data_IF_737012138653
#
_entry.id   IF_737012138653
#
_cell.length_a   1.000
_cell.length_b   1.000
_cell.length_c   1.000
_cell.angle_alpha   90.00
_cell.angle_beta   90.00
_cell.angle_gamma   90.00
#
_symmetry.space_group_name_H-M   'P 1'
#
loop_
_entity.id
_entity.type
_entity.pdbx_description
1 polymer ?
#
# COMPACT_ATOMS: atom_id res chain seq x y z
N UNK A 1 39.25 35.72 20.49
CA UNK A 1 38.25 35.52 19.36
C UNK A 1 37.62 34.75 19.91
N UNK A 2 35.85 35.02 20.25
CA UNK A 2 35.28 34.15 20.42
C UNK A 2 34.80 32.94 19.17
N UNK A 3 34.61 32.10 19.23
CA UNK A 3 34.47 31.03 18.30
C UNK A 3 33.17 30.80 18.09
N UNK A 4 32.34 31.65 17.14
CA UNK A 4 30.97 31.52 16.76
C UNK A 4 30.90 30.05 16.25
N UNK A 5 30.52 29.03 17.65
CA UNK A 5 29.52 27.96 17.11
C UNK A 5 28.71 27.96 15.72
N UNK A 6 28.76 27.30 15.27
CA UNK A 6 27.87 27.07 14.35
C UNK A 6 26.30 27.10 14.36
N UNK A 7 25.85 27.97 13.91
CA UNK A 7 24.41 28.68 14.03
C UNK A 7 23.32 27.28 14.34
N UNK A 8 22.66 26.93 14.74
CA UNK A 8 21.59 25.32 14.44
C UNK A 8 20.88 25.40 13.19
N UNK A 9 21.70 24.88 12.57
CA UNK A 9 21.06 24.12 11.05
C UNK A 9 19.25 23.93 11.78
N UNK A 10 18.34 24.76 10.95
CA UNK A 10 17.00 24.64 11.31
C UNK A 10 16.74 23.43 9.86
N UNK A 11 16.43 21.98 10.66
CA UNK A 11 16.55 20.68 9.61
C UNK A 11 14.70 20.82 9.13
N UNK A 12 14.32 21.22 8.66
CA UNK A 12 13.00 20.89 8.02
C UNK A 12 11.95 19.42 9.22
N UNK A 13 11.10 19.72 9.32
CA UNK A 13 9.87 18.53 10.32
C UNK A 13 8.86 18.19 9.34
N UNK A 14 8.84 17.19 9.29
CA UNK A 14 7.67 16.64 8.40
C UNK A 14 6.74 15.67 9.57
N UNK A 15 6.06 16.40 10.50
CA UNK A 15 4.81 15.73 11.46
C UNK A 15 4.01 14.90 10.34
N UNK A 16 3.61 13.60 10.48
CA UNK A 16 2.57 12.23 10.35
C UNK A 16 1.34 12.91 11.31
N UNK A 17 0.43 13.24 10.07
CA UNK A 17 -0.56 12.93 10.49
C UNK A 17 -1.12 11.62 11.53
N UNK A 18 -1.18 11.99 12.40
CA UNK A 18 -1.93 10.73 13.41
C UNK A 18 -3.30 10.80 14.16
N UNK A 19 -4.18 9.43 14.20
CA UNK A 19 -5.55 9.50 14.26
C UNK A 19 -5.45 9.44 16.32
N UNK A 20 -6.39 9.63 16.70
CA UNK A 20 -6.75 8.91 18.40
C UNK A 20 -6.40 8.17 18.81
N UNK A 21 -6.63 6.71 17.74
CA UNK A 21 -6.31 5.88 18.28
C UNK A 21 -4.50 5.33 18.59
N UNK A 22 -4.18 5.27 17.22
CA UNK A 22 -2.61 5.79 17.12
C UNK A 22 -2.09 5.91 18.99
N UNK A 23 -2.80 7.45 18.61
CA UNK A 23 -2.32 7.84 20.18
C UNK A 23 -2.65 7.47 21.46
N UNK A 24 -3.62 6.71 21.76
CA UNK A 24 -3.98 6.17 22.39
C UNK A 24 -3.28 4.69 22.71
N UNK A 25 -2.31 4.53 21.52
CA UNK A 25 -1.62 3.16 21.90
C UNK A 25 -0.17 3.87 22.65
N UNK A 26 0.07 4.57 21.94
CA UNK A 26 1.61 5.59 22.33
C UNK A 26 1.31 6.14 23.70
N UNK A 27 0.27 6.67 23.95
CA UNK A 27 -0.04 6.96 25.56
C UNK A 27 -0.31 5.90 26.94
N UNK A 28 -0.80 4.75 26.58
CA UNK A 28 -1.18 3.68 26.76
C UNK A 28 0.05 2.49 28.09
N UNK A 29 1.34 2.87 27.42
CA UNK A 29 2.33 2.48 28.37
C UNK A 29 2.44 0.41 27.27
N UNK A 30 1.44 0.25 26.53
CA UNK A 30 1.52 -1.03 25.50
C UNK A 30 3.26 -1.15 24.72
N UNK A 31 3.49 -0.12 24.48
CA UNK A 31 4.71 0.12 23.58
C UNK A 31 5.88 -0.65 23.79
N UNK A 32 6.02 0.23 25.75
CA UNK A 32 7.10 -0.60 26.61
C UNK A 32 6.91 -1.81 27.08
N UNK A 33 5.95 -2.87 27.21
CA UNK A 33 5.48 -3.92 27.52
C UNK A 33 5.18 -4.97 26.48
N UNK A 34 5.53 -4.58 25.44
CA UNK A 34 5.58 -5.35 24.31
C UNK A 34 7.04 -5.19 23.60
N UNK A 35 7.93 -4.03 23.37
CA UNK A 35 9.17 -4.19 23.65
C UNK A 35 9.96 -4.90 24.26
N UNK A 36 9.37 -4.88 25.92
CA UNK A 36 10.29 -5.64 26.65
C UNK A 36 9.95 -7.45 26.11
N UNK A 37 8.86 -7.59 26.50
CA UNK A 37 8.47 -9.04 25.46
C UNK A 37 8.62 -9.52 24.71
N UNK A 38 9.21 -8.77 23.71
CA UNK A 38 9.92 -9.06 22.57
C UNK A 38 11.02 -9.24 22.11
N UNK A 39 11.53 -8.51 23.00
CA UNK A 39 13.34 -7.63 23.12
C UNK A 39 13.72 -8.06 21.62
N UNK A 40 13.07 -6.93 20.67
CA UNK A 40 13.24 -6.17 19.52
C UNK A 40 12.09 -5.70 18.89
N UNK A 41 12.52 -4.74 17.71
CA UNK A 41 11.33 -4.02 17.08
C UNK A 41 9.63 -5.13 16.81
N UNK A 42 8.98 -4.25 16.25
CA UNK A 42 7.72 -4.65 16.19
C UNK A 42 6.88 -3.88 15.36
N UNK A 43 5.76 -3.92 14.58
CA UNK A 43 4.78 -3.71 14.11
C UNK A 43 3.45 -3.48 15.38
N UNK A 44 2.84 -2.37 15.16
CA UNK A 44 1.61 -2.64 15.36
C UNK A 44 0.24 -2.41 14.51
N UNK A 45 -1.31 -3.26 14.21
CA UNK A 45 -1.75 -2.71 13.54
C UNK A 45 -3.09 -2.90 14.38
N UNK A 46 -4.37 -1.27 13.58
CA UNK A 46 -5.48 -0.84 13.89
C UNK A 46 -6.38 -1.94 12.82
N UNK A 47 -7.26 -3.20 12.88
CA UNK A 47 -8.01 -3.20 12.19
C UNK A 47 -9.12 -2.81 11.67
N UNK A 48 -9.71 -1.66 12.89
CA UNK A 48 -10.80 -0.71 12.65
C UNK A 48 -10.37 0.30 11.92
N UNK A 49 -9.18 1.14 11.84
CA UNK A 49 -8.78 1.75 10.65
C UNK A 49 -9.08 1.22 9.02
N UNK A 50 -8.87 -0.02 9.01
CA UNK A 50 -8.94 -0.60 7.50
C UNK A 50 -10.12 -0.47 7.45
N UNK A 51 -11.28 -1.03 8.29
CA UNK A 51 -12.29 -1.32 8.18
C UNK A 51 -13.42 0.23 7.58
N UNK A 52 -12.81 1.40 8.53
CA UNK A 52 -13.45 2.76 8.32
C UNK A 52 -12.74 3.00 6.65
N UNK A 53 -11.09 2.86 6.40
CA UNK A 53 -11.00 2.84 4.97
C UNK A 53 -11.89 2.33 4.08
N UNK A 54 -12.44 1.15 3.82
CA UNK A 54 -12.70 -0.21 3.31
C UNK A 54 -14.70 0.96 3.16
N UNK A 55 -14.83 1.42 4.06
CA UNK A 55 -16.06 1.88 4.34
C UNK A 55 -16.51 3.26 3.87
N UNK A 56 -15.46 3.88 3.35
CA UNK A 56 -15.27 5.12 2.72
C UNK A 56 -15.28 4.84 1.27
N UNK A 57 -14.34 4.00 0.63
CA UNK A 57 -14.52 3.39 -0.77
C UNK A 57 -15.92 3.22 -0.78
N UNK A 58 -16.48 2.36 -0.11
CA UNK A 58 -17.99 1.70 -0.49
C UNK A 58 -18.97 2.70 -0.52
N UNK A 59 -18.89 4.22 0.47
CA UNK A 59 -19.66 4.73 -0.05
C UNK A 59 -19.16 5.89 -0.91
N UNK A 60 -18.06 5.92 -1.42
CA UNK A 60 -17.71 6.66 -2.69
C UNK A 60 -18.66 6.08 -4.12
N UNK A 61 -18.66 4.51 -3.70
CA UNK A 61 -19.07 4.44 -5.31
C UNK A 61 -20.64 4.48 -5.08
N UNK A 62 -21.27 4.00 -3.62
CA UNK A 62 -22.88 4.08 -3.56
C UNK A 62 -23.17 5.33 -3.74
N UNK A 63 -22.32 6.33 -3.48
CA UNK A 63 -22.62 8.05 -3.47
C UNK A 63 -23.12 8.45 -4.97
N UNK A 64 -22.35 7.65 -5.83
CA UNK A 64 -22.13 8.09 -7.15
C UNK A 64 -23.17 6.75 -7.96
N UNK A 65 -23.90 6.19 -7.17
CA UNK A 65 -24.78 5.30 -7.75
C UNK A 65 -24.33 4.36 -8.63
N UNK A 66 -22.95 3.75 -8.38
CA UNK A 66 -22.23 2.70 -9.07
C UNK A 66 -22.08 1.62 -8.50
N UNK A 67 -22.56 0.13 -9.29
CA UNK A 67 -21.81 -0.78 -9.10
C UNK A 67 -20.48 -1.18 -8.87
N UNK A 68 -20.15 -1.44 -7.79
CA UNK A 68 -18.67 -2.19 -7.67
C UNK A 68 -18.09 -2.67 -6.44
N UNK A 69 -16.88 -2.98 -6.56
CA UNK A 69 -16.61 -3.95 -5.51
C UNK A 69 -14.78 -3.57 -5.53
N UNK A 70 -14.57 -3.07 -3.90
CA UNK A 70 -13.16 -2.50 -3.65
C UNK A 70 -12.40 -4.07 -3.54
N UNK A 71 -11.30 -4.27 -3.83
CA UNK A 71 -10.17 -5.54 -3.68
C UNK A 71 -9.35 -4.99 -2.65
N UNK A 72 -8.81 -5.42 -1.64
CA UNK A 72 -7.53 -5.26 -1.22
C UNK A 72 -6.42 -5.76 -1.77
N UNK A 73 -5.52 -4.94 -1.81
CA UNK A 73 -4.40 -5.39 -2.47
C UNK A 73 -3.26 -5.85 -1.57
N UNK A 74 -3.10 -7.19 -1.74
CA UNK A 74 -2.92 -8.25 -0.53
C UNK A 74 -0.67 -7.49 -0.34
N UNK A 75 -0.10 -7.13 -1.45
CA UNK A 75 1.05 -6.79 -1.44
C UNK A 75 1.64 -5.45 -0.80
N UNK A 76 0.23 -4.88 -0.30
CA UNK A 76 0.65 -3.65 0.39
C UNK A 76 0.87 -4.06 1.84
N UNK A 77 0.52 -5.19 2.31
CA UNK A 77 0.80 -5.73 4.13
C UNK A 77 0.42 -7.13 3.83
N UNK A 78 1.33 -7.85 4.42
CA UNK A 78 1.32 -9.69 4.39
C UNK A 78 0.49 -9.80 5.27
N UNK A 79 -0.13 -9.14 6.82
CA UNK A 79 -0.86 -9.00 7.67
C UNK A 79 -1.43 -10.23 7.45
N UNK A 80 -2.41 -11.12 8.06
CA UNK A 80 -3.46 -12.17 8.42
C UNK A 80 -4.78 -10.92 8.75
N UNK A 81 -4.61 -10.66 9.45
CA UNK A 81 -5.74 -9.95 9.76
C UNK A 81 -6.61 -9.15 8.44
N UNK A 82 -5.54 -8.58 7.77
CA UNK A 82 -6.43 -7.75 6.59
C UNK A 82 -7.51 -8.32 5.80
N UNK A 83 -6.82 -9.71 5.51
CA UNK A 83 -7.80 -10.49 4.37
C UNK A 83 -8.73 -11.28 5.38
N UNK A 84 -8.55 -11.26 7.06
CA UNK A 84 -9.67 -11.68 7.71
C UNK A 84 -10.27 -10.72 7.99
N UNK A 85 -10.54 -9.50 7.82
CA UNK A 85 -11.17 -8.29 7.31
C UNK A 85 -12.14 -7.98 6.29
N UNK A 86 -10.96 -8.22 5.03
CA UNK A 86 -11.78 -8.80 4.09
C UNK A 86 -12.71 -9.42 4.05
N UNK A 87 -12.33 -10.67 4.60
CA UNK A 87 -13.81 -12.25 4.56
C UNK A 87 -14.90 -11.92 5.55
N UNK A 88 -14.55 -11.01 6.38
CA UNK A 88 -15.33 -10.68 7.31
C UNK A 88 -16.77 -9.19 7.36
N UNK A 89 -16.07 -8.55 6.11
CA UNK A 89 -16.64 -7.58 5.40
C UNK A 89 -17.33 -7.70 3.94
N UNK A 90 -17.11 -9.03 3.47
CA UNK A 90 -17.08 -9.08 1.68
C UNK A 90 -16.50 -8.65 1.02
N UNK A 91 -14.87 -7.82 0.90
CA UNK A 91 -13.98 -7.48 0.27
C UNK A 91 -13.79 -8.14 -0.65
N UNK A 92 -13.23 -7.74 -1.47
CA UNK A 92 -12.48 -8.82 -2.45
C UNK A 92 -10.68 -8.41 -1.85
N UNK A 93 -10.07 -9.37 -2.35
CA UNK A 93 -8.53 -9.16 -2.56
C UNK A 93 -8.00 -9.29 -3.85
N UNK A 94 -7.13 -8.67 -3.70
CA UNK A 94 -5.83 -8.40 -5.43
C UNK A 94 -4.82 -9.49 -4.83
N UNK A 95 -4.23 -10.75 -5.46
CA UNK A 95 -2.96 -11.30 -5.03
C UNK A 95 -2.52 -11.44 -6.45
N UNK A 96 -1.02 -11.82 -6.08
CA UNK A 96 0.03 -12.06 -7.31
C UNK A 96 0.51 -13.45 -7.55
N UNK A 97 0.53 -14.31 -6.13
CA UNK A 97 1.38 -15.33 -6.14
C UNK A 97 0.51 -16.56 -5.59
N UNK A 98 1.07 -17.60 -5.54
CA UNK A 98 0.39 -18.97 -5.05
C UNK A 98 0.48 -18.79 -3.66
N UNK A 99 1.32 -18.45 -2.60
CA UNK A 99 1.08 -18.39 -1.25
C UNK A 99 0.37 -16.99 -0.41
N UNK A 100 0.29 -15.80 -1.44
CA UNK A 100 -0.76 -15.40 -1.33
C UNK A 100 -2.56 -15.43 -1.39
N UNK A 101 -2.31 -16.28 -2.27
CA UNK A 101 -4.26 -16.63 -3.02
C UNK A 101 -4.25 -17.46 -2.03
N UNK A 102 -3.07 -18.44 -1.60
CA UNK A 102 -3.56 -19.79 0.02
C UNK A 102 -3.75 -19.04 0.94
N UNK A 103 -3.05 -17.89 1.26
CA UNK A 103 -3.23 -17.16 2.54
C UNK A 103 -4.87 -16.59 2.36
N UNK A 104 -5.27 -16.03 1.53
CA UNK A 104 -6.67 -15.43 1.61
C UNK A 104 -7.57 -16.30 1.45
N UNK A 105 -7.43 -17.27 0.99
CA UNK A 105 -8.65 -18.58 0.83
C UNK A 105 -8.27 -18.91 2.52
N UNK A 106 -7.09 -19.53 2.54
CA UNK A 106 -7.37 -19.58 4.24
C UNK A 106 -7.75 -18.74 5.72
N UNK A 107 -8.03 -17.66 5.34
CA UNK A 107 -8.20 -16.75 6.08
C UNK A 107 -9.49 -16.23 5.84
N UNK A 108 -10.18 -17.11 4.74
CA UNK A 108 -11.78 -16.99 4.64
C UNK A 108 -11.89 -16.21 3.51
N UNK A 109 -11.81 -15.85 2.53
CA UNK A 109 -12.00 -15.34 1.36
C UNK A 109 -12.31 -15.97 0.84
N UNK A 110 -13.82 -16.06 0.14
CA UNK A 110 -14.05 -16.65 -1.41
C UNK A 110 -13.61 -16.93 -2.46
N UNK A 111 -13.53 -17.71 -3.46
CA UNK A 111 -12.11 -17.66 -4.54
C UNK A 111 -12.98 -16.63 -5.72
N UNK A 112 -14.55 -16.64 -5.28
CA UNK A 112 -15.04 -15.65 -6.11
C UNK A 112 -15.25 -14.44 -5.87
N UNK A 113 -14.32 -14.10 -5.05
CA UNK A 113 -13.78 -12.38 -4.34
C UNK A 113 -12.30 -12.27 -4.59
N UNK A 114 -11.76 -12.77 -5.26
CA UNK A 114 -10.63 -13.10 -5.49
C UNK A 114 -10.03 -12.88 -6.78
N UNK A 115 -9.28 -11.65 -7.09
CA UNK A 115 -8.90 -11.53 -7.99
C UNK A 115 -7.02 -11.55 -8.39
N UNK A 116 -6.60 -12.42 -9.26
CA UNK A 116 -5.60 -12.95 -9.26
C UNK A 116 -4.46 -11.90 -10.42
N UNK A 117 -3.37 -10.95 -9.94
CA UNK A 117 -3.33 -10.30 -11.11
C UNK A 117 -1.54 -10.14 -11.19
N UNK A 118 -0.85 -9.60 -11.90
CA UNK A 118 0.76 -9.69 -11.89
C UNK A 118 1.00 -10.43 -13.39
N UNK A 119 2.32 -10.40 -14.25
CA UNK A 119 2.70 -10.84 -15.25
C UNK A 119 2.94 -12.32 -15.40
N UNK A 120 2.57 -13.04 -16.43
CA UNK A 120 3.19 -14.36 -16.29
C UNK A 120 2.59 -15.19 -15.24
N UNK A 121 1.61 -15.23 -14.72
CA UNK A 121 1.18 -15.95 -13.79
C UNK A 121 1.72 -17.93 -14.11
N UNK A 122 2.00 -18.55 -13.15
CA UNK A 122 2.65 -19.61 -12.78
C UNK A 122 1.52 -20.64 -13.05
N UNK A 123 1.49 -21.58 -13.68
CA UNK A 123 0.73 -23.03 -14.36
C UNK A 123 -0.41 -23.26 -13.09
N UNK A 124 0.79 -23.24 -11.86
CA UNK A 124 -0.09 -23.76 -10.03
C UNK A 124 -0.97 -22.76 -9.88
N UNK A 125 -0.54 -21.19 -10.29
CA UNK A 125 -1.64 -20.21 -9.66
C UNK A 125 -2.59 -19.91 -10.48
N UNK A 126 -2.53 -20.30 -11.69
CA UNK A 126 -3.44 -20.36 -12.62
C UNK A 126 -4.60 -21.28 -12.74
N UNK A 127 -3.74 -22.64 -12.35
CA UNK A 127 -5.05 -23.74 -11.62
C UNK A 127 -5.50 -23.37 -10.62
N UNK A 128 -5.17 -23.27 -9.45
CA UNK A 128 -5.98 -22.75 -8.45
C UNK A 128 -6.74 -21.85 -8.19
N UNK A 129 -6.65 -20.75 -9.04
CA UNK A 129 -7.14 -19.76 -9.44
C UNK A 129 -8.91 -20.36 -10.30
N UNK A 130 -8.37 -20.91 -11.24
CA UNK A 130 -9.34 -21.61 -12.03
C UNK A 130 -10.29 -22.59 -10.91
N UNK A 131 -9.67 -23.45 -10.66
CA UNK A 131 -10.07 -24.42 -9.58
C UNK A 131 -10.91 -23.84 -8.52
N UNK A 132 -10.63 -22.63 -8.09
CA UNK A 132 -11.48 -21.43 -7.07
C UNK A 132 -12.50 -20.41 -7.17
N UNK A 133 -12.82 -20.55 -8.53
CA UNK A 133 -13.63 -19.91 -9.54
C UNK A 133 -12.90 -17.92 -9.19
N UNK A 134 -11.51 -17.74 -9.47
CA UNK A 134 -11.34 -16.45 -8.80
C UNK A 134 -11.10 -15.94 -10.37
N UNK A 135 -10.97 -14.84 -10.30
CA UNK A 135 -10.96 -13.84 -11.35
C UNK A 135 -9.33 -13.49 -12.08
N UNK A 136 -8.96 -13.79 -12.87
CA UNK A 136 -7.41 -13.78 -13.62
C UNK A 136 -7.45 -12.38 -14.60
N UNK A 137 -7.03 -11.80 -13.94
CA UNK A 137 -6.39 -10.44 -14.62
C UNK A 137 -4.86 -10.88 -15.61
N UNK A 138 -5.77 -11.88 -17.23
CA UNK A 138 -4.59 -12.19 -17.86
C UNK A 138 -3.64 -10.63 -18.59
N UNK A 139 -2.45 -11.07 -18.43
CA UNK A 139 -1.23 -10.20 -18.93
C UNK A 139 -0.50 -10.56 -20.43
N UNK A 140 -1.06 -11.34 -20.90
CA UNK A 140 -0.34 -11.75 -22.19
C UNK A 140 -1.32 -12.86 -22.81
N UNK A 141 -0.96 -12.78 -24.26
CA UNK A 141 -1.72 -13.74 -24.98
C UNK A 141 -1.17 -15.67 -24.79
N UNK A 142 0.22 -15.96 -24.66
CA UNK A 142 0.59 -16.96 -23.66
C UNK A 142 -0.19 -17.36 -22.76
N UNK A 143 -0.38 -16.08 -21.33
CA UNK A 143 -1.05 -16.30 -20.45
C UNK A 143 -2.69 -16.71 -20.70
N UNK A 144 -3.44 -16.05 -21.94
CA UNK A 144 -4.60 -16.56 -21.74
C UNK A 144 -4.55 -18.00 -22.71
N UNK A 145 -3.76 -18.22 -23.94
CA UNK A 145 -3.86 -19.35 -23.91
C UNK A 145 -3.71 -21.23 -22.91
N UNK A 146 -2.90 -20.58 -22.22
CA UNK A 146 -2.54 -21.40 -20.65
C UNK A 146 -3.68 -21.88 -20.44
N UNK A 147 -4.50 -20.27 -20.01
CA UNK A 147 -5.69 -20.51 -19.09
C UNK A 147 -6.93 -21.07 -19.80
N UNK A 148 -6.85 -20.63 -20.73
CA UNK A 148 -7.96 -21.64 -22.05
C UNK A 148 -7.74 -22.89 -21.71
N UNK A 149 -6.45 -23.72 -21.92
CA UNK A 149 -5.72 -25.24 -21.93
C UNK A 149 -5.97 -25.54 -20.51
N UNK A 150 -6.07 -24.89 -19.62
CA UNK A 150 -6.22 -25.32 -18.13
C UNK A 150 -7.52 -25.98 -18.06
N UNK A 151 -8.23 -24.42 -18.33
CA UNK A 151 -10.31 -24.55 -17.97
C UNK A 151 -10.94 -25.55 -18.94
N UNK A 152 -10.19 -26.26 -19.97
CA UNK A 152 -10.16 -26.90 -20.94
C UNK A 152 -10.40 -28.82 -20.61
N UNK A 153 -9.21 -28.91 -20.11
CA UNK A 153 -8.79 -30.19 -19.43
C UNK A 153 -9.11 -30.12 -17.82
N UNK A 154 -9.04 -29.19 -16.91
CA UNK A 154 -8.83 -29.25 -15.79
C UNK A 154 -9.79 -29.08 -14.64
N UNK A 155 -11.11 -28.07 -15.15
CA UNK A 155 -12.12 -27.64 -14.43
C UNK A 155 -13.48 -27.49 -14.89
N UNK A 156 -14.13 -28.29 -13.63
CA UNK A 156 -15.98 -28.19 -14.09
C UNK A 156 -16.74 -26.59 -14.46
N UNK A 157 -16.06 -25.31 -14.43
CA UNK A 157 -16.44 -24.29 -14.72
C UNK A 157 -15.36 -23.25 -15.24
N UNK A 158 -16.34 -22.83 -16.14
CA UNK A 158 -15.64 -21.53 -17.02
C UNK A 158 -14.21 -20.87 -16.27
N UNK A 159 -13.55 -20.71 -16.56
CA UNK A 159 -12.30 -19.35 -16.29
C UNK A 159 -13.03 -18.22 -16.18
N UNK A 160 -12.58 -17.70 -15.28
CA UNK A 160 -13.01 -16.11 -15.12
C UNK A 160 -11.69 -15.08 -15.34
N UNK A 161 -12.34 -14.20 -16.24
CA UNK A 161 -10.97 -13.33 -16.73
C UNK A 161 -11.10 -11.98 -17.28
N UNK A 162 -10.42 -11.13 -16.74
CA UNK A 162 -10.38 -9.79 -17.10
C UNK A 162 -9.28 -9.89 -18.24
N UNK A 163 -9.22 -8.74 -19.47
CA UNK A 163 -7.86 -8.52 -20.32
C UNK A 163 -7.43 -7.50 -19.46
N UNK A 164 -6.27 -7.63 -19.26
CA UNK A 164 -5.31 -6.24 -19.04
C UNK A 164 -4.96 -5.40 -19.98
N UNK A 165 -5.31 -4.30 -20.21
CA UNK A 165 -4.85 -3.48 -21.18
C UNK A 165 -3.72 -2.70 -20.73
N UNK A 166 -2.78 -2.67 -21.64
CA UNK A 166 -1.79 -1.75 -21.85
C UNK A 166 -1.93 -0.19 -21.89
N UNK A 167 -1.79 0.46 -20.82
CA UNK A 167 -1.89 2.19 -21.08
C UNK A 167 -1.48 2.82 -21.75
N UNK A 168 -1.90 3.75 -22.80
CA UNK A 168 -1.58 4.27 -23.98
C UNK A 168 -0.19 5.35 -23.58
N UNK A 169 -0.66 6.22 -22.71
CA UNK A 169 0.72 6.47 -21.24
C UNK A 169 1.76 6.06 -21.29
N UNK A 170 1.87 4.39 -21.07
CA UNK A 170 2.74 3.90 -20.34
C UNK A 170 3.29 2.53 -21.67
N UNK A 171 3.83 3.41 -22.61
CA UNK A 171 3.89 2.56 -24.34
C UNK A 171 5.05 1.11 -23.57
N UNK A 172 5.74 1.53 -22.99
CA UNK A 172 7.27 0.68 -22.52
C UNK A 172 6.73 -0.18 -21.17
N UNK A 173 5.52 -0.24 -20.51
CA UNK A 173 5.26 -0.59 -19.36
C UNK A 173 5.67 -2.74 -19.49
N UNK A 174 6.03 -3.47 -18.68
CA UNK A 174 5.87 -4.45 -18.83
C UNK A 174 5.09 -5.36 -19.06
N UNK A 175 3.68 -4.62 -18.82
CA UNK A 175 2.61 -5.18 -18.59
C UNK A 175 1.44 -4.95 -19.48
N UNK A 176 0.66 -5.44 -19.73
CA UNK A 176 -1.05 -5.62 -20.14
C UNK A 176 -0.66 -6.06 -21.79
N UNK A 177 -1.58 -5.86 -22.29
CA UNK A 177 -2.53 -6.20 -23.52
C UNK A 177 -2.03 -4.83 -24.77
N UNK A 178 -1.60 -4.76 -26.21
CA UNK A 178 -1.75 -3.37 -26.82
C UNK A 178 -2.55 -3.74 -27.15
N UNK A 179 -3.24 -3.00 -28.30
CA UNK A 179 -4.86 -2.91 -28.48
C UNK A 179 -5.06 -4.17 -29.76
N UNK A 180 -4.06 -4.75 -30.78
CA UNK A 180 -3.50 -5.51 -31.69
C UNK A 180 -3.66 -6.74 -30.53
N UNK A 181 -3.33 -6.90 -29.84
CA UNK A 181 -3.30 -8.45 -28.97
C UNK A 181 -4.50 -8.04 -28.24
N UNK A 182 -5.02 -7.26 -27.43
CA UNK A 182 -6.51 -6.97 -27.08
C UNK A 182 -7.99 -7.82 -28.32
N UNK A 183 -7.40 -7.40 -29.26
CA UNK A 183 -8.26 -7.82 -30.54
C UNK A 183 -8.19 -9.19 -30.68
N UNK A 184 -7.20 -9.44 -30.69
CA UNK A 184 -6.76 -11.18 -30.76
C UNK A 184 -6.64 -11.93 -29.47
N UNK A 185 -7.08 -11.22 -28.10
CA UNK A 185 -7.57 -11.95 -27.12
C UNK A 185 -9.09 -12.00 -27.37
N UNK A 186 -9.65 -11.35 -27.58
CA UNK A 186 -11.00 -11.26 -27.22
C UNK A 186 -11.72 -12.62 -28.57
N UNK A 187 -10.95 -12.72 -30.31
CA UNK A 187 -11.29 -13.68 -30.67
C UNK A 187 -10.89 -14.88 -30.26
N UNK A 188 -9.62 -14.83 -29.52
CA UNK A 188 -9.30 -16.17 -28.37
C UNK A 188 -10.55 -16.67 -27.80
N UNK A 189 -11.37 -15.49 -26.69
CA UNK A 189 -12.00 -16.11 -25.75
C UNK A 189 -13.48 -16.85 -26.28
N UNK A 190 -14.05 -15.71 -27.96
CA UNK A 190 -15.09 -16.04 -28.32
C UNK A 190 -14.67 -17.63 -28.92
N UNK A 191 -14.00 -18.03 -29.81
CA UNK A 191 -13.31 -19.40 -30.09
C UNK A 191 -13.19 -20.56 -29.01
N UNK A 192 -13.34 -19.87 -27.76
CA UNK A 192 -13.06 -20.91 -26.40
C UNK A 192 -14.08 -21.45 -25.94
N UNK A 193 -15.24 -20.21 -26.64
CA UNK A 193 -16.84 -20.35 -25.91
C UNK A 193 -16.79 -20.62 -24.21
N UNK A 194 -17.66 -21.70 -23.77
CA UNK A 194 -18.11 -21.91 -22.77
C UNK A 194 -16.55 -22.62 -21.92
N UNK A 195 -15.50 -22.66 -22.48
CA UNK A 195 -14.27 -22.96 -21.33
C UNK A 195 -13.71 -21.61 -20.31
N UNK A 196 -14.17 -20.49 -21.05
CA UNK A 196 -13.59 -19.15 -19.95
C UNK A 196 -14.70 -18.40 -19.99
N UNK A 197 -14.92 -17.28 -18.94
CA UNK A 197 -15.93 -16.25 -18.98
C UNK A 197 -15.19 -14.93 -18.93
N UNK A 198 -15.28 -14.22 -20.39
CA UNK A 198 -14.31 -13.07 -20.19
C UNK A 198 -15.68 -12.10 -19.14
N UNK A 199 -14.78 -11.44 -18.15
CA UNK A 199 -16.01 -10.60 -17.73
C UNK A 199 -15.66 -9.37 -18.15
N UNK A 200 -14.57 -8.94 -18.28
CA UNK A 200 -14.02 -7.32 -18.75
C UNK A 200 -12.52 -7.39 -18.89
N UNK A 201 -12.28 -5.90 -18.53
CA UNK A 201 -11.08 -5.40 -18.98
C UNK A 201 -10.22 -4.73 -17.63
N UNK A 202 -8.92 -4.64 -17.75
CA UNK A 202 -8.32 -4.16 -16.38
C UNK A 202 -6.94 -2.95 -16.64
N UNK A 203 -6.73 -2.26 -16.33
CA UNK A 203 -5.35 -1.50 -16.58
C UNK A 203 -4.94 -1.25 -14.86
N UNK A 204 -3.68 -0.75 -14.88
CA UNK A 204 -2.76 -0.24 -13.60
C UNK A 204 -2.32 0.75 -14.42
N UNK A 205 -2.16 1.84 -13.56
CA UNK A 205 -1.44 3.56 -14.26
C UNK A 205 -0.47 3.62 -12.48
N UNK A 206 0.64 3.61 -12.83
CA UNK A 206 1.63 4.07 -12.31
C UNK A 206 1.20 5.87 -11.58
N UNK A 207 1.39 5.93 -10.54
CA UNK A 207 1.16 7.52 -9.88
C UNK A 207 -0.44 7.53 -9.65
N UNK A 208 -0.96 9.00 -9.04
CA UNK A 208 -1.96 9.04 -7.95
C UNK A 208 -3.15 9.97 -8.93
N UNK A 209 -2.80 10.48 -10.23
CA UNK A 209 -3.27 11.02 -11.18
C UNK A 209 -4.89 10.48 -11.09
N UNK A 210 -5.45 11.44 -10.63
CA UNK A 210 -7.40 11.22 -11.28
C UNK A 210 -7.67 11.19 -13.02
N UNK A 211 -7.54 11.76 -13.36
CA UNK A 211 -7.72 12.42 -14.64
C UNK A 211 -7.65 11.22 -15.76
N UNK A 212 -6.10 11.19 -16.29
CA UNK A 212 -5.68 10.20 -16.78
C UNK A 212 -6.70 8.80 -16.53
N UNK A 213 -6.52 8.27 -14.90
CA UNK A 213 -7.51 6.82 -14.83
C UNK A 213 -8.86 6.96 -15.13
N UNK A 214 -9.30 8.29 -15.36
CA UNK A 214 -11.08 8.13 -14.98
C UNK A 214 -11.19 7.97 -16.67
N UNK A 215 -9.95 8.39 -17.74
CA UNK A 215 -10.34 8.93 -19.15
C UNK A 215 -9.71 7.58 -19.57
N UNK A 216 -8.82 6.54 -19.13
CA UNK A 216 -8.78 5.07 -19.59
C UNK A 216 -9.93 4.38 -19.03
N UNK A 217 -10.04 4.46 -17.78
CA UNK A 217 -11.64 4.03 -17.98
C UNK A 217 -12.93 4.16 -18.64
N UNK A 218 -13.16 5.46 -19.23
CA UNK A 218 -14.01 5.31 -20.15
C UNK A 218 -13.74 4.98 -21.24
N UNK A 219 -12.38 4.86 -21.61
CA UNK A 219 -12.07 4.00 -23.15
C UNK A 219 -12.31 2.33 -22.66
N UNK A 220 -12.24 1.52 -21.78
CA UNK A 220 -12.31 -0.02 -21.19
C UNK A 220 -13.61 0.27 -20.94
N UNK A 221 -14.86 1.11 -20.48
CA UNK A 221 -16.65 0.82 -20.65
C UNK A 221 -16.57 0.76 -22.05
N UNK A 222 -15.85 1.65 -23.10
CA UNK A 222 -15.99 1.10 -24.80
C UNK A 222 -15.80 -0.11 -25.22
N UNK A 223 -14.62 -0.78 -24.92
CA UNK A 223 -13.79 -2.50 -24.97
C UNK A 223 -15.17 -3.33 -24.43
N UNK A 224 -15.33 -2.79 -23.18
CA UNK A 224 -16.87 -3.99 -22.85
C UNK A 224 -17.63 -4.20 -23.89
N UNK A 225 -18.28 -2.94 -24.19
CA UNK A 225 -19.68 -2.31 -25.13
C UNK A 225 -19.24 -3.46 -26.65
N UNK A 226 -18.07 -3.25 -27.27
CA UNK A 226 -17.66 -4.07 -28.20
C UNK A 226 -17.78 -5.58 -28.21
N UNK A 227 -16.99 -5.96 -26.47
CA UNK A 227 -16.81 -7.11 -26.63
C UNK A 227 -18.53 -8.17 -26.33
N UNK A 228 -19.21 -7.22 -25.72
CA UNK A 228 -20.83 -7.65 -25.68
C UNK A 228 -21.10 -7.93 -27.19
N UNK A 229 -21.15 -7.27 -28.20
CA UNK A 229 -21.30 -7.20 -29.15
C UNK A 229 -20.71 -8.41 -30.51
N UNK A 230 -19.86 -9.48 -29.45
CA UNK A 230 -19.56 -10.55 -30.21
C UNK A 230 -19.72 -11.74 -29.24
N UNK A 231 -20.60 -11.19 -28.30
CA UNK A 231 -21.69 -12.36 -27.21
C UNK A 231 -20.35 -12.63 -26.00
N UNK A 232 -19.72 -11.80 -25.60
CA UNK A 232 -18.89 -11.87 -24.50
C UNK A 232 -19.52 -11.12 -23.28
N UNK A 233 -20.02 -11.30 -22.09
CA UNK A 233 -20.07 -11.26 -21.02
C UNK A 233 -19.50 -9.84 -20.68
N UNK A 234 -18.26 -9.43 -20.53
CA UNK A 234 -17.32 -8.11 -20.05
C UNK A 234 -18.86 -6.76 -19.73
N UNK A 235 -19.25 -7.35 -18.48
CA UNK A 235 -19.93 -6.68 -17.71
C UNK A 235 -18.98 -5.65 -16.52
N UNK A 236 -17.75 -5.52 -16.41
CA UNK A 236 -17.01 -5.17 -15.73
C UNK A 236 -15.73 -4.41 -15.71
N UNK A 237 -14.94 -3.38 -15.74
CA UNK A 237 -14.04 -3.22 -15.41
C UNK A 237 -13.22 -2.78 -14.25
N UNK A 238 -11.68 -2.78 -13.99
CA UNK A 238 -10.66 -2.91 -12.64
C UNK A 238 -9.62 -1.50 -13.03
N UNK A 239 -9.93 -0.48 -12.35
CA UNK A 239 -9.56 0.66 -12.39
C UNK A 239 -7.57 0.55 -12.07
N UNK A 240 -7.73 -1.09 -11.40
CA UNK A 240 -6.52 -1.02 -10.52
C UNK A 240 -6.15 -0.66 -9.06
N UNK A 241 -5.20 -0.20 -8.58
CA UNK A 241 -4.81 0.61 -7.49
C UNK A 241 -4.06 1.98 -7.78
N UNK A 242 -3.11 2.16 -7.02
CA UNK A 242 -2.66 3.52 -7.38
C UNK A 242 -3.66 5.12 -6.67
N UNK A 243 -4.19 4.68 -5.02
CA UNK A 243 -4.89 5.97 -4.48
C UNK A 243 -4.04 6.50 -3.49
N UNK A 244 -3.91 7.70 -3.33
CA UNK A 244 -2.59 8.46 -2.39
C UNK A 244 -3.38 7.82 -1.09
N UNK A 245 -1.95 7.94 0.26
CA UNK A 245 -2.63 8.34 1.18
C UNK A 245 -2.07 9.75 1.38
N UNK A 246 -2.64 10.60 2.27
CA UNK A 246 -2.33 11.85 2.68
C UNK A 246 -1.70 12.11 4.20
N UNK A 247 0.06 12.02 4.15
CA UNK A 247 0.64 11.50 5.75
C UNK A 247 1.17 12.86 6.68
N UNK A 248 1.08 14.25 5.16
CA UNK A 248 1.39 15.30 6.06
C UNK A 248 0.89 16.49 5.98
N UNK A 249 0.72 17.30 6.35
CA UNK A 249 0.10 18.91 5.56
C UNK A 249 0.96 19.01 4.66
N UNK A 250 -0.07 20.22 3.72
CA UNK A 250 0.40 20.84 2.58
C UNK A 250 1.54 21.58 2.86
N UNK A 251 1.36 22.45 4.02
CA UNK A 251 2.25 23.37 4.88
C UNK A 251 3.47 22.75 5.16
N UNK A 252 3.48 21.77 6.13
CA UNK A 252 4.77 20.95 6.83
C UNK A 252 5.41 20.37 5.07
N UNK A 253 4.93 19.24 3.99
CA UNK A 253 5.60 18.50 2.99
C UNK A 253 6.26 20.17 1.70
N UNK A 254 5.39 21.39 1.55
CA UNK A 254 5.97 22.34 0.80
C UNK A 254 7.40 23.08 1.85
N UNK A 255 6.91 23.08 3.04
CA UNK A 255 8.08 23.58 3.90
C UNK A 255 9.29 23.28 3.59
N UNK A 256 9.28 21.45 3.63
CA UNK A 256 10.18 20.36 3.48
C UNK A 256 11.77 20.36 1.99
N UNK A 257 9.96 19.85 1.17
CA UNK A 257 10.59 20.21 -0.39
C UNK A 257 11.50 21.78 -0.61
N UNK A 258 10.79 22.47 -0.15
CA UNK A 258 11.44 23.81 -0.70
C UNK A 258 13.06 24.07 0.04
N UNK A 259 12.98 23.80 1.58
CA UNK A 259 14.07 23.87 2.55
C UNK A 259 15.24 22.86 2.32
N UNK A 260 15.14 21.39 2.24
CA UNK A 260 15.95 20.18 3.02
C UNK A 260 17.36 20.97 1.78
N UNK A 261 18.11 20.04 2.47
CA UNK A 261 19.45 20.46 1.63
C UNK A 261 20.11 19.81 2.33
N UNK A 262 21.59 19.41 1.67
CA UNK A 262 22.65 17.86 2.33
C UNK A 262 22.84 18.45 3.84
N UNK A 263 23.06 19.29 4.39
CA UNK A 263 23.33 19.19 5.58
C UNK A 263 22.40 19.03 6.66
N UNK A 264 21.20 19.00 6.15
CA UNK A 264 19.89 18.23 7.15
C UNK A 264 20.30 16.62 6.87
N UNK A 265 21.09 15.76 6.53
CA UNK A 265 21.09 14.60 6.32
C UNK A 265 22.21 14.62 7.06
N UNK A 266 22.30 12.91 7.33
CA UNK A 266 23.80 12.41 7.87
C UNK A 266 24.35 11.83 6.78
N UNK A 267 25.85 12.22 6.91
CA UNK A 267 27.31 12.54 5.71
C UNK A 267 26.75 13.54 4.38
N UNK A 268 26.20 14.06 4.23
CA UNK A 268 25.47 14.84 3.42
C UNK A 268 24.81 14.20 2.37
N UNK A 269 23.85 13.53 2.66
CA UNK A 269 23.47 12.39 1.92
C UNK A 269 22.08 13.32 1.33
N UNK A 270 22.49 13.27 -0.17
CA UNK A 270 21.18 13.80 -1.11
C UNK A 270 20.29 12.97 -1.72
N UNK A 271 19.27 13.19 -2.06
CA UNK A 271 17.95 12.95 -3.06
C UNK A 271 17.79 13.45 -3.58
N UNK A 272 17.39 12.27 -5.09
CA UNK A 272 16.88 13.14 -6.24
C UNK A 272 15.45 13.83 -6.05
N UNK A 273 14.86 14.80 -6.89
CA UNK A 273 13.92 15.68 -6.42
C UNK A 273 12.41 15.00 -6.29
N UNK A 274 12.81 13.84 -7.56
CA UNK A 274 11.78 12.92 -7.69
C UNK A 274 11.60 11.99 -6.83
N UNK A 275 12.60 11.22 -5.85
CA UNK A 275 12.74 10.52 -5.50
C UNK A 275 12.07 9.88 -4.01
N UNK A 276 11.25 11.12 -3.77
CA UNK A 276 10.42 10.82 -2.48
C UNK A 276 9.03 10.47 -2.89
N UNK A 277 8.49 9.51 -1.91
CA UNK A 277 6.70 9.67 -1.84
C UNK A 277 6.22 10.38 -2.14
N UNK A 278 4.97 11.32 -2.40
CA UNK A 278 4.04 12.61 -2.46
C UNK A 278 3.26 12.31 -1.20
N UNK A 279 4.23 12.65 0.20
CA UNK A 279 3.69 12.50 1.50
C UNK A 279 2.83 13.84 1.82
N UNK A 280 2.10 14.68 1.08
CA UNK A 280 0.94 15.23 0.65
C UNK A 280 -0.22 15.31 -0.05
N UNK A 281 -1.39 15.05 -0.30
CA UNK A 281 -2.10 14.43 -1.44
C UNK A 281 -3.33 15.19 -0.99
N UNK A 282 -3.86 16.34 -1.82
CA UNK A 282 -4.75 17.27 -1.89
C UNK A 282 -6.29 16.29 -1.88
N UNK A 283 -5.95 14.89 -2.52
CA UNK A 283 -7.09 14.56 -3.08
C UNK A 283 -6.44 12.95 -2.68
N UNK A 284 -6.69 12.75 -1.71
CA UNK A 284 -6.26 10.77 -0.94
C UNK A 284 -7.31 9.91 -0.89
N UNK A 285 -6.84 8.57 -0.49
CA UNK A 285 -7.85 7.66 -0.31
C UNK A 285 -9.44 7.88 -1.24
N UNK A 286 -10.52 7.56 -0.01
CA UNK A 286 -11.95 7.32 -1.11
C UNK A 286 -12.23 8.77 -1.88
N UNK A 287 -11.58 9.88 -1.29
CA UNK A 287 -11.84 11.01 -2.04
C UNK A 287 -11.28 11.39 -3.66
N UNK A 288 -10.05 10.05 -3.87
CA UNK A 288 -9.68 9.73 -5.00
C UNK A 288 -10.55 9.02 -5.94
N UNK A 289 -10.88 8.15 -5.38
CA UNK A 289 -12.26 7.46 -6.23
C UNK A 289 -12.86 7.88 -6.35
N UNK A 290 -13.71 9.27 -5.69
CA UNK A 290 -14.61 10.19 -6.09
C UNK A 290 -14.57 10.98 -7.26
N UNK A 291 -13.02 11.50 -7.28
CA UNK A 291 -12.49 12.71 -8.43
C UNK A 291 -12.77 11.60 -9.58
N UNK A 292 -12.64 10.62 -9.20
CA UNK A 292 -12.20 9.81 -10.83
C UNK A 292 -13.47 9.63 -11.16
N UNK A 293 -14.66 9.17 -10.22
CA UNK A 293 -15.94 8.67 -10.79
C UNK A 293 -16.68 9.88 -11.12
N UNK A 294 -16.60 11.02 -10.94
CA UNK A 294 -17.33 12.65 -10.93
C UNK A 294 -16.99 13.60 -11.92
N UNK A 295 -15.13 12.85 -12.89
CA UNK A 295 -14.38 13.32 -13.99
C UNK A 295 -15.42 12.97 -15.11
N UNK A 296 -15.77 13.86 -16.21
CA UNK A 296 -15.83 13.44 -17.51
C UNK A 296 -15.02 12.38 -18.43
N UNK A 297 -15.03 11.58 -18.43
CA UNK A 297 -13.26 10.95 -19.48
C UNK A 297 -13.43 11.53 -21.20
N UNK A 298 -12.22 12.12 -21.44
CA UNK A 298 -12.28 12.20 -22.83
C UNK A 298 -12.98 12.00 -23.65
N UNK A 299 -13.98 12.67 -24.76
CA UNK A 299 -14.55 12.57 -25.69
C UNK A 299 -15.93 11.98 -24.94
N UNK A 300 -16.30 11.81 -23.62
CA UNK A 300 -17.78 11.53 -23.09
C UNK A 300 -18.74 12.67 -22.89
N UNK A 301 -19.76 12.90 -22.82
CA UNK A 301 -21.08 13.49 -22.74
C UNK A 301 -20.91 13.37 -21.05
N UNK A 302 -21.04 12.26 -20.37
CA UNK A 302 -21.53 11.66 -18.92
C UNK A 302 -20.10 12.02 -18.38
N UNK A 303 -20.13 11.91 -16.90
CA UNK A 303 -18.79 11.57 -16.01
C UNK A 303 -18.70 9.89 -15.92
N UNK A 304 -17.27 9.26 -15.37
CA UNK A 304 -17.52 7.96 -15.28
C UNK A 304 -18.26 7.32 -15.00
N UNK A 305 -19.13 7.96 -13.69
CA UNK A 305 -19.95 7.18 -13.16
C UNK A 305 -21.53 7.27 -14.10
N UNK A 306 -21.53 8.46 -14.49
CA UNK A 306 -22.95 8.87 -15.55
C UNK A 306 -22.83 7.17 -16.72
N UNK A 307 -21.16 7.31 -16.83
CA UNK A 307 -20.94 6.13 -18.45
C UNK A 307 -21.42 4.62 -17.88
N UNK A 308 -20.87 4.46 -16.70
CA UNK A 308 -21.28 3.15 -16.13
C UNK A 308 -22.58 3.05 -15.62
N UNK A 309 -23.04 3.96 -14.86
CA UNK A 309 -24.31 3.52 -14.81
C UNK A 309 -25.06 3.25 -16.59
N UNK A 310 -25.40 3.85 -17.32
CA UNK A 310 -25.87 4.43 -18.70
C UNK A 310 -25.34 2.48 -19.42
N UNK A 311 -24.29 1.86 -18.81
CA UNK A 311 -23.95 1.30 -20.00
C UNK A 311 -23.83 -0.68 -18.80
N UNK A 312 -24.31 -0.35 -17.43
CA UNK A 312 -24.78 -1.20 -16.36
C UNK A 312 -23.15 -2.19 -16.25
N UNK A 313 -21.92 -1.41 -16.63
CA UNK A 313 -20.83 -1.71 -16.39
C UNK A 313 -20.38 -1.83 -14.96
N UNK A 314 -19.85 -2.86 -14.30
CA UNK A 314 -19.52 -2.93 -12.75
C UNK A 314 -17.79 -2.06 -12.59
N UNK A 315 -17.62 -1.63 -11.78
CA UNK A 315 -16.47 -0.98 -11.26
C UNK A 315 -15.76 -1.92 -10.19
N UNK A 316 -14.41 -2.03 -10.64
CA UNK A 316 -13.47 -2.86 -9.45
C UNK A 316 -12.12 -1.77 -9.43
N UNK A 317 -11.76 -1.53 -7.63
CA UNK A 317 -10.89 -1.03 -7.55
C UNK A 317 -10.29 -1.81 -6.49
N UNK A 318 -8.75 -1.54 -6.57
CA UNK A 318 -7.55 -2.07 -5.82
C UNK A 318 -6.96 -1.64 -4.92
N UNK A 319 -6.95 -0.98 -4.09
CA UNK A 319 -6.61 0.17 -3.30
C UNK A 319 -5.76 -0.63 -2.75
N UNK A 320 -4.34 -0.52 -2.23
CA UNK A 320 -3.52 -1.53 -1.30
C UNK A 320 -3.11 0.15 0.07
N UNK A 321 -2.51 1.03 -0.33
CA UNK A 321 -1.62 1.32 0.44
C UNK A 321 -3.23 2.53 1.77
N UNK A 322 -4.11 2.85 0.73
CA UNK A 322 -5.12 3.54 1.13
C UNK A 322 -6.23 2.77 2.14
N UNK A 323 -5.90 1.85 1.32
CA UNK A 323 -6.62 1.06 2.81
C UNK A 323 -6.36 0.85 4.07
N UNK A 324 -4.81 1.00 4.12
CA UNK A 324 -4.09 0.84 5.35
C UNK A 324 -3.71 2.16 6.07
N UNK A 325 -4.58 3.71 5.20
CA UNK A 325 -4.00 4.70 6.05
C UNK A 325 -4.43 5.00 7.41
N UNK A 326 -3.55 5.08 8.19
CA UNK A 326 -3.51 5.09 9.97
C UNK A 326 -3.95 3.77 10.59
N UNK A 327 -3.73 2.57 9.66
CA UNK A 327 -3.93 1.20 10.16
C UNK A 327 -2.41 0.28 10.91
N UNK A 328 -1.68 1.52 11.48
CA UNK A 328 -0.76 0.78 12.06
C UNK A 328 0.65 1.80 12.01
N UNK A 329 1.75 1.39 12.71
CA UNK A 329 3.19 1.79 13.17
C UNK A 329 4.11 0.79 13.81
N UNK A 330 5.01 1.59 13.34
CA UNK A 330 6.51 0.80 13.62
C UNK A 330 7.15 1.08 14.86
N UNK A 331 7.61 0.47 15.39
CA UNK A 331 8.35 0.88 16.65
C UNK A 331 9.40 0.36 17.27
N UNK A 332 10.43 0.65 17.20
CA UNK A 332 12.31 0.46 17.18
C UNK A 332 12.51 0.85 18.46
N UNK A 333 13.48 0.07 19.42
CA UNK A 333 13.95 0.62 20.67
C UNK A 333 15.40 1.04 20.26
N UNK A 334 15.76 2.35 21.18
CA UNK A 334 16.79 3.10 21.32
C UNK A 334 18.07 2.24 21.75
N UNK A 335 18.80 1.34 21.24
CA UNK A 335 20.07 0.67 21.81
C UNK A 335 21.69 1.85 22.07
N UNK A 336 22.01 2.63 21.20
CA UNK A 336 22.58 3.42 21.27
C UNK A 336 22.57 4.71 20.92
N UNK A 337 24.03 5.39 21.27
CA UNK A 337 23.92 7.06 20.97
C UNK A 337 25.19 7.48 20.83
N UNK A 338 25.07 7.86 19.79
CA UNK A 338 26.66 8.56 19.46
C UNK A 338 26.52 9.88 18.98
N UNK A 339 27.27 10.76 19.41
CA UNK A 339 27.72 12.33 18.66
C UNK A 339 28.69 12.38 17.37
N UNK A 340 27.91 12.99 16.58
CA UNK A 340 29.32 13.06 15.41
C UNK A 340 28.69 14.81 15.23
N UNK A 341 29.70 15.79 14.77
CA UNK A 341 29.49 16.93 13.97
C UNK A 341 28.30 17.82 14.63
N UNK A 342 28.30 17.77 16.08
CA UNK A 342 27.07 18.39 16.60
C UNK A 342 25.61 17.75 16.44
N UNK A 343 25.39 16.89 15.83
CA UNK A 343 24.17 16.10 16.01
C UNK A 343 24.21 14.07 16.25
N UNK A 344 23.10 14.00 16.30
CA UNK A 344 23.36 12.60 17.42
C UNK A 344 23.47 11.42 16.29
N UNK A 345 23.72 10.56 16.17
CA UNK A 345 23.32 9.08 15.74
C UNK A 345 22.88 8.66 16.73
N UNK A 346 21.53 8.18 16.40
CA UNK A 346 20.88 6.80 17.11
C UNK A 346 21.10 5.62 16.68
N UNK A 347 21.02 4.30 17.11
CA UNK A 347 20.95 3.33 16.93
C UNK A 347 20.09 2.63 17.12
N UNK A 348 18.58 1.58 16.65
CA UNK A 348 17.93 1.28 17.07
C UNK A 348 17.78 -0.86 16.83
N UNK A 349 16.99 -1.18 17.51
CA UNK A 349 17.34 -2.97 17.71
C UNK A 349 16.67 -3.39 16.37
N UNK A 350 16.50 -2.69 15.23
CA UNK A 350 15.91 -2.84 14.33
C UNK A 350 17.07 -2.52 12.87
N UNK A 351 16.74 -2.73 11.36
CA UNK A 351 16.70 -2.21 10.39
C UNK A 351 15.89 -1.54 9.55
N UNK A 352 16.49 -0.94 8.57
CA UNK A 352 15.84 -0.07 7.34
C UNK A 352 15.37 -0.68 6.44
N UNK A 353 15.59 -2.58 6.29
CA UNK A 353 14.51 -3.30 5.60
C UNK A 353 13.36 -3.06 6.13
N UNK A 354 12.94 -3.11 7.78
CA UNK A 354 11.36 -2.94 8.09
C UNK A 354 11.22 -2.05 7.95
N UNK A 355 11.52 -0.87 7.46
CA UNK A 355 10.82 0.28 7.44
C UNK A 355 11.35 0.90 6.04
N UNK A 356 10.58 0.64 4.71
CA UNK A 356 11.38 1.20 3.72
C UNK A 356 10.35 1.86 2.35
N UNK A 357 10.79 2.71 1.97
CA UNK A 357 9.77 3.11 0.67
C UNK A 357 10.46 2.56 -0.53
N UNK A 358 10.23 1.61 -0.33
CA UNK A 358 10.86 0.70 -1.61
C UNK A 358 10.72 0.36 -3.44
N UNK A 359 9.35 1.81 -3.18
CA UNK A 359 9.71 2.07 -4.69
C UNK A 359 10.31 3.91 -5.13
N UNK A 360 10.65 4.31 -4.10
CA UNK A 360 11.55 5.43 -4.45
C UNK A 360 12.42 5.26 -3.84
N UNK A 361 13.23 6.20 -3.97
CA UNK A 361 15.29 5.62 -3.91
C UNK A 361 15.52 7.16 -2.47
N UNK A 362 14.53 6.75 -1.79
CA UNK A 362 14.30 7.48 -0.12
C UNK A 362 14.03 6.69 0.68
N UNK A 363 13.89 7.08 2.01
CA UNK A 363 13.75 6.91 3.62
C UNK A 363 12.15 7.24 3.80
N UNK A 364 11.21 6.62 4.29
CA UNK A 364 10.38 7.42 4.74
C UNK A 364 10.62 8.08 5.82
N UNK A 365 10.33 9.31 5.08
CA UNK A 365 10.38 10.79 5.69
C UNK A 365 8.99 11.59 6.77
N UNK A 366 8.04 10.70 6.76
CA UNK A 366 7.47 11.25 8.65
C UNK A 366 8.18 11.23 9.98
N UNK A 367 8.12 12.17 10.34
CA UNK A 367 9.19 12.29 11.57
C UNK A 367 8.46 11.28 12.89
N UNK A 368 9.35 10.25 13.16
CA UNK A 368 9.23 9.34 14.40
C UNK A 368 8.78 10.41 15.30
N UNK A 369 7.75 9.37 16.27
CA UNK A 369 7.62 9.86 17.99
C UNK A 369 8.52 9.52 18.58
N UNK A 370 8.90 10.48 19.78
CA UNK A 370 9.75 9.86 20.75
C UNK A 370 8.54 9.01 21.93
N UNK A 371 9.07 8.41 22.10
CA UNK A 371 8.40 7.81 23.51
C UNK A 371 9.18 7.21 24.71
N UNK A 372 9.28 8.03 25.59
CA UNK A 372 10.50 7.72 27.02
C UNK A 372 9.31 6.59 27.71
N UNK A 373 9.78 5.98 28.87
CA UNK A 373 9.69 5.53 30.06
C UNK A 373 8.32 6.51 30.95
N UNK A 374 8.40 7.45 30.55
CA UNK A 374 7.16 8.77 31.32
C UNK A 374 6.30 9.07 30.46
N UNK A 375 6.11 8.46 29.41
CA UNK A 375 5.43 8.51 28.06
C UNK A 375 5.58 9.16 26.74
N UNK A 376 4.61 9.26 25.91
CA UNK A 376 5.28 10.14 24.63
C UNK A 376 5.87 11.62 24.71
N UNK A 377 6.65 12.18 24.56
CA UNK A 377 7.37 13.32 24.46
C UNK A 377 6.44 14.02 23.23
N UNK A 378 6.04 15.21 23.81
CA UNK A 378 5.01 16.06 22.77
C UNK A 378 6.23 17.24 22.53
N UNK A 379 5.57 17.80 21.69
CA UNK A 379 7.21 19.15 21.37
C UNK A 379 7.08 19.96 22.42
N UNK A 380 8.48 20.51 22.16
CA UNK A 380 8.98 21.04 22.98
C UNK A 380 9.58 22.16 22.71
N UNK A 381 10.60 23.47 23.43
CA UNK A 381 10.81 24.61 22.91
C UNK A 381 12.79 24.27 22.08
N UNK A 382 12.52 22.88 22.86
CA UNK A 382 14.14 22.64 22.41
C UNK A 382 13.80 21.42 21.11
N UNK A 383 15.23 21.46 20.94
CA UNK A 383 15.29 20.43 19.31
C UNK A 383 17.00 20.16 19.67
N UNK A 384 16.92 18.52 19.38
CA UNK A 384 17.85 17.25 19.60
C UNK A 384 17.94 16.53 18.35
N UNK A 385 18.57 17.23 17.00
CA UNK A 385 18.68 16.82 15.59
C UNK A 385 19.59 15.72 16.36
N UNK A 386 18.63 14.82 15.18
CA UNK A 386 19.29 13.04 15.54
C UNK A 386 18.96 12.36 14.35
N UNK A 387 19.54 11.58 13.45
CA UNK A 387 19.86 10.37 12.49
C UNK A 387 19.46 9.27 13.10
N UNK A 388 18.65 8.24 12.23
CA UNK A 388 18.24 6.91 13.15
C UNK A 388 19.21 5.62 12.15
N UNK A 389 20.45 5.30 12.41
CA UNK A 389 20.80 4.03 12.00
C UNK A 389 20.31 2.56 12.57
N UNK A 390 20.09 1.75 11.71
CA UNK A 390 19.88 0.14 12.08
C UNK A 390 20.94 -0.47 13.17
N UNK A 391 20.54 -1.78 13.41
CA UNK A 391 21.44 -2.74 13.94
C UNK A 391 22.07 -3.33 13.19
N UNK A 392 22.26 -3.16 11.46
CA UNK A 392 23.06 -3.84 10.76
C UNK A 392 24.32 -3.58 10.89
N UNK A 393 25.79 -4.02 10.22
CA UNK A 393 27.18 -4.08 9.91
C UNK A 393 26.70 -2.86 8.61
N UNK A 394 25.90 -2.52 8.17
CA UNK A 394 25.48 -2.18 6.60
C UNK A 394 26.23 -0.25 7.13
N UNK A 395 26.92 0.04 6.55
CA UNK A 395 26.45 1.67 6.55
C UNK A 395 25.50 2.24 6.31
N UNK A 396 25.06 1.87 4.97
CA UNK A 396 24.19 2.55 4.46
C UNK A 396 22.62 2.19 5.14
N UNK A 397 22.68 1.32 6.54
CA UNK A 397 21.51 1.06 7.06
C UNK A 397 21.01 2.23 7.95
N UNK A 398 20.42 3.01 7.57
CA UNK A 398 19.73 4.16 8.31
C UNK A 398 18.15 4.26 7.61
N UNK A 399 17.31 4.09 9.35
CA UNK A 399 16.03 4.23 9.41
C UNK A 399 15.78 5.77 8.88
N UNK A 400 16.25 6.55 8.98
CA UNK A 400 15.95 8.21 9.14
C UNK A 400 17.59 8.39 8.61
N UNK A 401 17.77 9.16 7.58
CA UNK A 401 19.04 9.76 6.90
C UNK A 401 18.77 11.24 7.57
N UNK A 402 18.19 12.04 7.91
CA UNK A 402 17.66 13.09 7.61
C UNK A 402 17.84 13.52 9.66
N UNK A 403 18.13 14.46 9.92
CA UNK A 403 18.33 15.06 10.99
C UNK A 403 17.59 15.47 12.10
N UNK A 404 16.44 14.73 12.41
CA UNK A 404 15.04 14.97 13.21
C UNK A 404 15.41 15.70 14.34
N UNK A 405 14.46 16.96 14.65
CA UNK A 405 14.85 18.06 15.38
C UNK A 405 13.53 16.92 16.11
N UNK A 406 14.38 16.26 17.16
CA UNK A 406 13.66 15.80 18.53
C UNK A 406 13.18 16.56 19.61
N UNK A 407 11.66 16.25 19.90
CA UNK A 407 11.17 17.37 21.38
C UNK A 407 12.13 17.02 22.54
N UNK A 408 12.67 15.78 22.49
CA UNK A 408 13.92 15.49 24.01
C UNK A 408 14.74 15.13 23.80
N UNK A 409 15.45 14.93 24.20
CA UNK A 409 17.44 14.19 24.09
C UNK A 409 17.26 12.82 24.32
N UNK A 410 16.68 12.20 23.19
CA UNK A 410 16.71 10.51 22.79
C UNK A 410 17.71 9.88 23.76
N UNK A 411 17.50 8.87 24.76
CA UNK A 411 18.44 7.94 25.13
C UNK A 411 18.11 6.40 24.94
N UNK A 412 19.00 5.57 25.58
CA UNK A 412 18.72 4.05 25.28
C UNK A 412 17.46 3.75 26.48
N UNK A 413 16.81 2.96 25.79
CA UNK A 413 15.35 2.37 26.22
C UNK A 413 14.57 3.19 25.94
N UNK A 414 14.44 4.46 25.37
CA UNK A 414 13.47 5.30 24.56
C UNK A 414 12.61 4.53 23.04
N UNK A 415 11.33 4.78 22.59
CA UNK A 415 11.16 3.99 21.45
C UNK A 415 10.77 5.14 20.78
N UNK A 416 11.30 5.01 19.39
CA UNK A 416 10.85 5.87 18.29
C UNK A 416 9.65 4.39 17.79
N UNK A 417 8.17 5.49 17.48
CA UNK A 417 7.25 5.09 16.82
C UNK A 417 7.12 6.17 15.51
N UNK A 418 6.95 4.89 14.14
CA UNK A 418 6.83 5.67 12.99
C UNK A 418 5.71 5.48 12.78
N UNK A 419 4.66 6.51 12.75
CA UNK A 419 3.28 6.57 12.55
C UNK A 419 3.15 6.26 11.05
N UNK A 420 1.81 5.24 10.94
CA UNK A 420 1.00 5.32 9.23
C UNK A 420 1.90 4.51 8.28
N UNK A 421 2.58 3.40 9.15
CA UNK A 421 3.84 2.28 8.24
C UNK A 421 3.25 1.10 7.32
N UNK A 422 1.79 1.02 7.75
CA UNK A 422 1.21 -0.03 7.33
C UNK A 422 0.89 -0.33 5.94
N UNK A 423 1.09 0.07 5.11
CA UNK A 423 1.23 0.61 3.78
C UNK A 423 2.51 0.17 3.13
N UNK A 424 3.02 -0.84 3.24
CA UNK A 424 3.82 -1.22 2.51
C UNK A 424 5.54 -0.89 3.42
N UNK A 425 5.76 -0.27 4.16
CA UNK A 425 6.95 -0.03 4.82
C UNK A 425 7.42 -1.04 5.64
N UNK A 426 6.67 -1.86 6.00
CA UNK A 426 6.31 -2.72 6.93
C UNK A 426 7.43 -4.08 6.30
N UNK A 427 6.86 -4.33 4.89
CA UNK A 427 7.21 -5.67 5.12
C UNK A 427 7.60 -5.60 3.53
N UNK A 428 7.66 -4.92 2.57
CA UNK A 428 7.89 -4.93 1.48
C UNK A 428 9.23 -5.24 1.34
N UNK A 429 10.17 -4.66 2.32
CA UNK A 429 11.86 -5.16 1.93
C UNK A 429 11.98 -6.08 2.89
N UNK A 430 11.24 -6.18 3.97
CA UNK A 430 12.08 -7.10 4.97
C UNK A 430 12.60 -8.24 5.08
N UNK A 431 13.64 -8.96 5.75
CA UNK A 431 15.06 -9.48 5.30
C UNK A 431 15.30 -9.52 6.97
N UNK A 432 15.73 -10.97 6.78
CA UNK A 432 16.16 -11.74 8.18
C UNK A 432 17.87 -11.74 8.05
N UNK A 433 18.49 -9.97 7.58
CA UNK A 433 20.15 -10.14 7.25
C UNK A 433 20.38 -10.08 8.89
N UNK A 434 21.58 -10.87 9.08
CA UNK A 434 22.17 -11.14 10.26
C UNK A 434 21.53 -12.28 11.10
N UNK A 435 20.49 -12.69 10.70
CA UNK A 435 19.74 -13.87 11.35
C UNK A 435 18.70 -12.79 12.33
N UNK A 436 18.61 -11.93 11.96
CA UNK A 436 17.69 -11.10 12.80
C UNK A 436 16.38 -11.53 12.65
N UNK A 437 15.59 -11.62 13.64
CA UNK A 437 13.85 -12.26 13.56
C UNK A 437 13.24 -10.57 12.73
N UNK A 438 12.77 -11.35 12.07
CA UNK A 438 11.65 -10.18 11.44
C UNK A 438 10.52 -9.62 12.20
N UNK A 439 10.40 -8.10 12.76
CA UNK A 439 9.33 -7.53 13.49
C UNK A 439 7.67 -8.16 13.73
N UNK A 440 7.78 -8.73 14.83
CA UNK A 440 6.63 -8.98 14.84
C UNK A 440 4.94 -7.94 14.86
N UNK A 441 4.06 -9.10 14.32
CA UNK A 441 3.25 -7.58 14.17
C UNK A 441 2.18 -8.07 15.39
N UNK A 442 1.86 -6.93 15.92
CA UNK A 442 0.87 -7.19 16.82
C UNK A 442 -0.46 -6.95 16.54
N UNK A 443 -1.82 -7.18 16.34
CA UNK A 443 -2.95 -6.64 16.60
C UNK A 443 -3.58 -6.29 17.36
N UNK A 444 -4.24 -4.82 17.70
CA UNK A 444 -4.61 -4.17 18.68
C UNK A 444 -5.96 -4.28 18.27
N UNK A 445 -7.01 -5.20 19.29
CA UNK A 445 -8.47 -5.29 18.77
C UNK A 445 -9.19 -4.63 19.65
N UNK A 446 -8.49 -4.06 20.56
CA UNK A 446 -9.42 -2.88 21.29
C UNK A 446 -9.25 -1.96 22.34
N UNK A 447 -9.41 -0.39 21.94
CA UNK A 447 -8.54 0.25 22.69
C UNK A 447 -9.55 0.78 23.72
N UNK A 448 -9.16 0.15 24.73
CA UNK A 448 -9.88 1.05 25.70
C UNK A 448 -9.00 1.24 27.52
N UNK A 449 -9.40 1.31 28.45
CA UNK A 449 -8.29 1.67 29.81
C UNK A 449 -7.07 0.50 29.58
N UNK A 450 -7.29 -0.55 28.81
CA UNK A 450 -6.52 -1.54 28.83
C UNK A 450 -6.47 -2.01 27.33
N UNK A 451 -6.04 -1.99 26.66
CA UNK A 451 -5.60 -2.73 24.98
C UNK A 451 -5.81 -3.79 24.91
N UNK A 452 -6.50 -4.29 24.25
CA UNK A 452 -6.04 -6.07 24.03
C UNK A 452 -5.95 -6.14 23.09
N UNK A 453 -4.97 -7.16 22.73
CA UNK A 453 -3.83 -7.22 21.58
C UNK A 453 -3.45 -9.05 21.55
N UNK A 454 -3.47 -9.54 20.76
CA UNK A 454 -2.67 -10.83 19.74
C UNK A 454 -1.78 -10.54 19.32
N UNK A 455 -0.54 -11.67 18.92
CA UNK A 455 -0.22 -11.65 17.67
C UNK A 455 -0.88 -11.78 15.85
N UNK A 456 -0.68 -11.35 15.59
CA UNK A 456 -0.54 -11.70 13.54
C UNK A 456 -0.50 -13.03 13.69
N UNK A 457 -1.44 -13.95 12.59
CA UNK A 457 -0.75 -15.19 11.94
C UNK A 457 0.44 -15.31 11.30
N UNK A 458 1.37 -15.63 11.69
CA UNK A 458 2.56 -15.96 10.58
C UNK A 458 1.80 -16.56 9.43
N UNK A 459 1.61 -17.51 8.36
CA UNK A 459 1.87 -17.72 7.28
C UNK A 459 2.76 -18.85 7.85
N UNK A 460 2.42 -20.16 8.23
CA UNK A 460 3.52 -21.32 8.58
C UNK A 460 4.38 -21.50 7.53
N UNK A 461 5.78 -21.45 7.26
CA UNK A 461 6.49 -21.51 6.36
C UNK A 461 6.34 -22.95 5.81
#
# INVERSE_FOLDING_TARGET
MAVTGPHPVHVPTLPAHTDPDTDRVMDSGLLHELSYAFGGPFHFLLPHRFDTNLAAFRAALDAAGVTGQVYYAKKANKAAVWTERCAAHHAGVDTASVPELRAALGDGVRGADIVVTGPAKSTELLRLAALQGCLVAVDSLDELDLLITLALTGTARPARLLLRRLPPAQPHSRFGLTAAEVATALDRCVRAGDAVRMEGFSFHLSGYATRPRADLAGELVGHCLRARELGLRADRISIGGGFAVDYSSAAHWHTFLDGQRPEHYHAHKTFEPDGFYPYHSPVAGADALRAVLDTVPEGARTSLAGRLKETGTLLMAEPGRALLDGAGASVFCVQGVKERDGYRILTVDGTSLSLSEQWFNSEYLPDPHLVTAAGRVRRGAESHPACVGGASCLEPDLLTWRKVPFPARPRIGDLLVYPNTAGYQMDSNESSFHDLPLPPKVVVDRLGARPRWRLDRHPAC
#
